data_IF_529313800512
#
_entry.id   IF_529313800512
#
_cell.length_a   1.000
_cell.length_b   1.000
_cell.length_c   1.000
_cell.angle_alpha   90.00
_cell.angle_beta   90.00
_cell.angle_gamma   90.00
#
_symmetry.space_group_name_H-M   'P 1'
#
loop_
_entity.id
_entity.type
_entity.pdbx_description
1 polymer ?
#
# COMPACT_ATOMS: atom_id res chain seq x y z
N UNK A 1 -14.14 18.22 -55.35
CA UNK A 1 -14.46 16.95 -54.19
C UNK A 1 -13.41 16.59 -53.28
N UNK A 2 -11.93 16.19 -53.74
CA UNK A 2 -11.14 15.58 -52.44
C UNK A 2 -10.66 16.70 -51.35
N UNK A 3 -11.20 17.73 -50.68
CA UNK A 3 -10.70 18.67 -49.65
C UNK A 3 -11.87 18.61 -48.84
N UNK A 4 -13.40 17.82 -48.87
CA UNK A 4 -14.40 17.98 -47.94
C UNK A 4 -14.02 16.09 -47.28
N UNK A 5 -13.68 15.60 -47.79
CA UNK A 5 -13.20 13.91 -47.48
C UNK A 5 -12.04 14.36 -46.24
N UNK A 6 -11.24 14.91 -46.83
CA UNK A 6 -10.30 15.23 -45.48
C UNK A 6 -10.60 15.55 -44.23
N UNK A 7 -11.25 16.31 -44.29
CA UNK A 7 -12.08 17.75 -43.26
C UNK A 7 -12.80 16.76 -42.54
N UNK A 8 -13.63 15.78 -42.95
CA UNK A 8 -14.27 15.06 -42.30
C UNK A 8 -13.78 14.20 -41.38
N UNK A 9 -12.18 13.27 -41.62
CA UNK A 9 -11.44 12.36 -41.51
C UNK A 9 -10.62 13.03 -39.79
N UNK A 10 -9.92 14.43 -39.97
CA UNK A 10 -9.46 14.67 -39.51
C UNK A 10 -10.72 15.31 -38.32
N UNK A 11 -11.81 15.73 -38.29
CA UNK A 11 -12.81 16.02 -37.36
C UNK A 11 -13.34 14.89 -36.20
N UNK A 12 -13.67 13.59 -37.72
CA UNK A 12 -13.40 12.58 -36.54
C UNK A 12 -12.66 12.05 -35.28
N UNK A 13 -11.31 12.39 -36.10
CA UNK A 13 -9.90 11.54 -35.25
C UNK A 13 -9.99 12.77 -34.39
N UNK A 14 -10.06 13.93 -34.35
CA UNK A 14 -10.23 15.09 -33.05
C UNK A 14 -11.31 14.51 -32.09
N UNK A 15 -12.58 14.48 -32.23
CA UNK A 15 -13.59 13.75 -31.69
C UNK A 15 -13.15 12.63 -31.01
N UNK A 16 -12.63 11.64 -31.28
CA UNK A 16 -11.93 10.35 -30.76
C UNK A 16 -11.21 10.72 -29.87
N UNK A 17 -10.18 11.60 -30.09
CA UNK A 17 -9.38 12.03 -29.29
C UNK A 17 -9.49 12.77 -28.12
N UNK A 18 -10.59 13.23 -27.90
CA UNK A 18 -11.15 14.28 -27.13
C UNK A 18 -12.10 13.70 -26.35
N UNK A 19 -12.34 12.29 -26.65
CA UNK A 19 -13.03 10.77 -26.15
C UNK A 19 -12.38 10.21 -25.34
N UNK A 20 -11.24 9.80 -25.86
CA UNK A 20 -9.69 9.67 -25.46
C UNK A 20 -9.67 10.32 -24.19
N UNK A 21 -9.62 11.55 -24.29
CA UNK A 21 -8.65 12.78 -23.19
C UNK A 21 -9.75 12.25 -22.40
N UNK A 22 -10.98 12.33 -22.34
CA UNK A 22 -12.14 12.77 -21.27
C UNK A 22 -12.31 11.47 -20.43
N UNK A 23 -12.06 10.26 -21.10
CA UNK A 23 -11.67 8.99 -20.54
C UNK A 23 -10.63 9.05 -19.48
N UNK A 24 -9.70 9.75 -19.70
CA UNK A 24 -8.36 9.76 -19.62
C UNK A 24 -8.61 10.68 -17.86
N UNK A 25 -9.17 11.87 -17.82
CA UNK A 25 -9.33 12.19 -16.60
C UNK A 25 -10.06 11.53 -15.75
N UNK A 26 -10.86 10.48 -16.29
CA UNK A 26 -10.95 9.59 -15.56
C UNK A 26 -9.80 8.60 -14.73
N UNK A 27 -8.86 8.53 -14.98
CA UNK A 27 -7.57 8.18 -14.09
C UNK A 27 -8.07 7.73 -12.81
N UNK A 28 -9.03 7.64 -12.50
CA UNK A 28 -9.59 6.74 -11.47
C UNK A 28 -8.46 6.93 -10.31
N UNK A 29 -8.72 7.67 -9.12
CA UNK A 29 -8.71 7.29 -7.46
C UNK A 29 -8.52 5.56 -7.76
N UNK A 30 -7.61 5.31 -6.71
CA UNK A 30 -8.40 3.73 -6.87
C UNK A 30 -9.26 3.68 -5.71
N UNK A 31 -10.17 2.44 -5.89
CA UNK A 31 -11.02 1.86 -4.91
C UNK A 31 -10.96 1.97 -3.62
N UNK A 32 -11.78 2.56 -3.16
CA UNK A 32 -11.49 3.60 -1.45
C UNK A 32 -10.97 1.97 -0.38
N UNK A 33 -11.64 0.76 -0.90
CA UNK A 33 -11.45 -0.47 -0.06
C UNK A 33 -9.81 -0.86 -0.32
N UNK A 34 -9.26 -0.89 -1.49
CA UNK A 34 -8.04 -1.17 -1.95
C UNK A 34 -6.78 -0.42 -1.47
N UNK A 35 -7.12 1.33 -1.41
CA UNK A 35 -6.24 1.82 -0.32
C UNK A 35 -6.07 1.85 0.86
N UNK A 36 -7.71 1.52 1.73
CA UNK A 36 -7.71 1.46 2.77
C UNK A 36 -7.60 2.63 3.82
N UNK A 37 -7.75 2.07 5.23
CA UNK A 37 -6.99 3.27 6.41
C UNK A 37 -6.16 4.09 6.32
N UNK A 38 -5.12 3.84 6.02
CA UNK A 38 -3.25 4.42 6.30
C UNK A 38 -3.43 5.90 5.36
N UNK A 39 -4.37 6.15 4.36
CA UNK A 39 -4.18 7.62 3.26
C UNK A 39 -5.78 8.24 3.74
N UNK A 40 -6.52 7.19 4.93
CA UNK A 40 -7.98 8.47 5.26
C UNK A 40 -7.31 9.67 6.64
N UNK A 41 -6.15 10.09 6.51
CA UNK A 41 -5.60 11.13 6.80
C UNK A 41 -4.82 12.54 5.92
N UNK A 42 -5.04 11.83 4.80
CA UNK A 42 -4.72 12.89 3.15
C UNK A 42 -5.99 13.92 2.83
N UNK A 43 -5.54 15.37 2.28
CA UNK A 43 -6.80 15.89 2.21
C UNK A 43 -7.31 15.22 0.78
N UNK A 44 -6.85 14.74 -0.19
CA UNK A 44 -7.17 14.23 -1.25
C UNK A 44 -8.13 12.95 -1.11
N UNK A 45 -7.71 12.07 -0.29
CA UNK A 45 -8.32 10.52 0.16
C UNK A 45 -9.59 11.08 0.97
N UNK A 46 -9.51 12.05 1.72
CA UNK A 46 -10.90 12.25 2.41
C UNK A 46 -11.84 13.24 1.26
N UNK A 47 -11.56 13.86 0.22
CA UNK A 47 -12.37 14.66 -0.43
C UNK A 47 -13.41 13.09 -1.45
N UNK A 48 -12.18 12.39 -1.40
CA UNK A 48 -12.63 10.95 -2.55
C UNK A 48 -13.30 9.90 -1.88
N UNK A 49 -12.98 9.29 -0.92
CA UNK A 49 -13.48 8.42 0.17
C UNK A 49 -13.61 8.31 1.47
N UNK A 50 -15.06 9.78 1.49
CA UNK A 50 -15.53 9.83 2.89
C UNK A 50 -16.12 9.55 3.32
N UNK A 51 -16.80 8.51 2.63
CA UNK A 51 -18.01 7.37 3.09
C UNK A 51 -16.90 6.28 3.54
N UNK A 52 -16.06 5.88 2.76
CA UNK A 52 -15.08 4.81 3.52
C UNK A 52 -14.59 4.88 5.00
N UNK A 53 -13.67 6.31 4.82
CA UNK A 53 -13.26 6.66 5.89
C UNK A 53 -14.15 6.87 7.25
N UNK A 54 -14.81 7.23 7.26
CA UNK A 54 -16.00 7.76 7.95
C UNK A 54 -16.54 6.26 8.82
N UNK A 55 -16.78 5.03 7.72
CA UNK A 55 -17.52 3.92 8.36
C UNK A 55 -16.37 2.46 8.42
N UNK A 56 -15.48 2.30 8.08
CA UNK A 56 -14.50 1.97 8.09
C UNK A 56 -12.75 1.97 8.61
N UNK A 57 -13.12 3.56 9.02
CA UNK A 57 -11.84 3.99 9.39
C UNK A 57 -11.73 4.60 10.72
N UNK A 58 -13.15 4.30 11.37
CA UNK A 58 -13.33 6.08 12.34
C UNK A 58 -12.50 6.52 13.52
N UNK A 59 -11.76 5.73 13.93
CA UNK A 59 -10.24 6.06 14.81
C UNK A 59 -9.35 6.82 13.81
N UNK A 60 -8.96 7.10 12.62
CA UNK A 60 -8.64 7.87 11.79
C UNK A 60 -8.91 8.72 11.44
N UNK A 61 -10.25 9.03 11.06
CA UNK A 61 -10.92 9.94 10.38
C UNK A 61 -11.03 11.14 11.20
N UNK A 62 -11.65 11.17 13.10
CA UNK A 62 -12.15 11.88 14.03
C UNK A 62 -11.01 12.64 14.64
N UNK A 63 -9.59 12.10 14.23
CA UNK A 63 -8.17 13.19 14.57
C UNK A 63 -8.28 14.38 13.71
N UNK A 64 -8.82 14.74 13.16
CA UNK A 64 -8.48 15.92 12.37
C UNK A 64 -9.59 17.14 11.49
N UNK A 65 -10.65 17.41 12.96
CA UNK A 65 -11.37 18.47 13.38
C UNK A 65 -10.20 19.80 13.89
N UNK A 66 -9.75 19.45 14.26
CA UNK A 66 -8.55 20.26 14.85
C UNK A 66 -7.92 21.00 13.70
N UNK A 67 -8.70 22.32 12.91
CA UNK A 67 -8.06 23.79 12.16
C UNK A 67 -6.45 23.53 12.30
N UNK A 68 -5.36 23.15 12.24
CA UNK A 68 -4.26 23.71 11.83
C UNK A 68 -4.18 25.39 11.42
N UNK A 69 -4.57 25.90 11.82
CA UNK A 69 -4.28 27.45 11.15
C UNK A 69 -3.70 27.81 12.78
N UNK A 70 -2.33 28.02 12.69
CA UNK A 70 -1.26 28.88 13.54
C UNK A 70 -0.19 27.72 14.43
N UNK A 71 0.81 27.59 14.10
CA UNK A 71 1.62 26.96 15.02
C UNK A 71 1.48 27.66 16.87
N UNK A 72 1.29 26.31 17.71
CA UNK A 72 1.95 26.55 18.65
C UNK A 72 1.53 25.44 19.72
N UNK A 73 1.92 24.15 19.36
CA UNK A 73 1.66 23.44 20.59
C UNK A 73 2.06 23.50 21.59
N UNK A 74 1.18 23.30 22.57
CA UNK A 74 1.68 23.49 24.10
C UNK A 74 2.27 22.60 24.70
N UNK A 75 3.46 22.62 24.90
CA UNK A 75 4.51 21.54 25.47
C UNK A 75 3.85 21.00 26.77
N UNK A 76 3.59 19.37 27.08
CA UNK A 76 3.90 18.78 27.97
C UNK A 76 4.43 17.64 28.16
N UNK A 77 5.70 17.52 29.38
CA UNK A 77 6.27 17.23 29.64
C UNK A 77 5.83 15.53 29.64
N UNK A 78 5.85 14.63 28.69
CA UNK A 78 6.37 13.29 28.56
C UNK A 78 6.10 12.81 27.06
N UNK A 79 6.56 13.57 25.81
CA UNK A 79 6.63 13.05 24.54
C UNK A 79 7.50 11.68 24.04
N UNK A 80 6.69 10.88 24.75
CA UNK A 80 7.55 9.76 23.69
C UNK A 80 7.44 9.58 22.07
N UNK A 81 8.50 9.88 21.66
CA UNK A 81 9.34 10.10 20.37
C UNK A 81 8.48 9.09 19.82
N UNK A 82 7.54 9.73 18.88
CA UNK A 82 6.61 9.37 17.83
C UNK A 82 7.66 9.40 16.67
N UNK A 83 7.85 7.34 16.42
CA UNK A 83 8.49 7.41 15.26
C UNK A 83 7.99 7.52 14.24
N UNK A 84 8.81 8.11 13.27
CA UNK A 84 8.53 8.56 12.50
C UNK A 84 8.53 7.27 10.79
N UNK A 85 8.03 7.43 9.82
CA UNK A 85 7.68 6.49 9.06
C UNK A 85 8.91 6.34 8.28
N UNK A 86 9.31 7.65 8.08
CA UNK A 86 10.85 7.35 7.53
C UNK A 86 12.23 6.53 8.28
N UNK A 87 11.70 6.57 9.59
CA UNK A 87 12.66 5.77 11.07
C UNK A 87 12.23 4.32 10.89
N UNK A 88 11.00 3.88 10.87
CA UNK A 88 10.65 2.28 9.91
C UNK A 88 11.48 1.92 9.01
N UNK A 89 10.97 2.44 8.31
CA UNK A 89 11.43 1.98 6.72
C UNK A 89 13.14 2.02 6.94
N UNK A 90 13.95 2.77 7.44
CA UNK A 90 15.37 2.73 7.73
C UNK A 90 15.04 1.61 8.79
N UNK A 91 15.29 1.14 9.56
CA UNK A 91 14.84 -0.18 10.04
C UNK A 91 14.29 -1.56 9.47
N UNK A 92 13.56 -1.19 8.87
CA UNK A 92 12.86 -2.62 8.05
C UNK A 92 13.95 -2.90 6.68
N UNK A 93 14.50 -1.66 6.40
CA UNK A 93 15.74 -2.08 5.52
C UNK A 93 16.96 -2.62 6.07
N UNK A 94 17.41 -2.34 6.89
CA UNK A 94 18.17 -2.46 8.13
C UNK A 94 18.39 -3.98 8.54
N UNK A 95 16.62 -4.50 8.58
CA UNK A 95 16.83 -6.12 9.20
C UNK A 95 16.97 -6.94 7.75
N UNK A 96 16.71 -6.33 6.68
CA UNK A 96 16.46 -7.09 5.55
C UNK A 96 18.26 -7.28 4.97
N UNK A 97 18.69 -6.10 5.23
CA UNK A 97 20.15 -6.46 5.49
C UNK A 97 20.70 -7.00 6.31
N UNK A 98 20.92 -7.26 7.33
CA UNK A 98 21.30 -7.94 8.59
C UNK A 98 21.05 -9.33 9.04
N UNK A 99 20.13 -10.06 8.07
CA UNK A 99 19.37 -11.45 8.09
C UNK A 99 20.85 -12.03 7.30
N UNK A 100 20.80 -13.27 7.82
CA UNK A 100 21.37 -14.32 7.34
C UNK A 100 21.12 -15.69 6.48
N UNK A 101 21.43 -15.40 5.70
CA UNK A 101 21.88 -14.73 4.69
C UNK A 101 21.49 -13.31 4.17
N UNK A 102 21.70 -12.40 3.68
CA UNK A 102 21.15 -11.13 3.23
C UNK A 102 20.34 -11.37 2.30
N UNK A 103 19.28 -10.31 2.52
CA UNK A 103 18.23 -10.60 0.96
C UNK A 103 18.71 -9.78 0.30
N UNK A 104 18.86 -10.49 -1.35
CA UNK A 104 19.14 -9.89 -2.35
C UNK A 104 19.37 -8.85 -3.19
N UNK A 105 19.90 -7.74 -2.98
CA UNK A 105 19.66 -6.45 -3.82
C UNK A 105 18.91 -6.32 -4.57
N UNK A 106 18.48 -7.20 -5.44
CA UNK A 106 17.10 -7.28 -6.35
C UNK A 106 15.74 -7.06 -5.14
N UNK A 107 15.95 -7.68 -4.69
CA UNK A 107 14.89 -7.45 -3.51
C UNK A 107 14.50 -6.43 -2.42
N UNK A 108 15.77 -5.45 -2.19
CA UNK A 108 15.98 -5.25 -1.09
C UNK A 108 15.30 -3.70 -1.42
N UNK A 109 14.25 -3.20 -2.54
CA UNK A 109 13.43 -2.43 -3.01
C UNK A 109 11.67 -2.77 -1.83
N UNK A 110 12.03 -3.81 -2.03
CA UNK A 110 10.78 -4.26 -1.08
C UNK A 110 10.92 -4.12 0.44
N UNK A 111 11.53 -4.11 1.12
CA UNK A 111 12.41 -3.52 2.09
C UNK A 111 11.97 -1.95 2.50
N UNK A 112 10.66 -1.50 2.07
CA UNK A 112 10.12 -0.20 2.61
C UNK A 112 8.79 -0.49 2.72
N UNK A 113 7.99 0.73 3.90
CA UNK A 113 6.69 0.27 3.55
C UNK A 113 5.93 0.76 2.63
N UNK A 114 6.58 1.72 1.39
CA UNK A 114 6.48 3.23 1.00
C UNK A 114 5.88 2.27 -0.25
N UNK A 115 5.88 1.31 -0.28
CA UNK A 115 5.65 0.13 -2.11
C UNK A 115 4.77 0.79 -2.33
N UNK A 116 3.66 1.13 -3.09
CA UNK A 116 2.80 1.10 -3.98
C UNK A 116 2.28 -0.81 -4.69
N UNK A 117 1.72 -1.11 -4.35
CA UNK A 117 1.07 -2.07 -5.19
C UNK A 117 1.65 -2.88 -6.62
N UNK A 118 2.07 -1.54 -7.26
CA UNK A 118 2.48 -1.34 -8.73
C UNK A 118 4.18 -1.75 -8.52
N UNK A 119 4.86 -0.87 -7.44
CA UNK A 119 5.89 -0.83 -8.01
C UNK A 119 6.86 -2.41 -6.96
N UNK A 120 5.87 -2.76 -6.26
CA UNK A 120 5.84 -4.19 -5.37
C UNK A 120 5.86 -5.40 -6.35
N UNK A 121 4.67 -5.00 -7.24
CA UNK A 121 4.67 -5.99 -8.38
C UNK A 121 6.42 -6.10 -9.51
N UNK A 122 6.27 -5.00 -9.88
CA UNK A 122 7.42 -4.38 -10.61
C UNK A 122 8.96 -5.26 -10.23
N UNK A 123 9.22 -5.19 -8.99
CA UNK A 123 11.01 -5.43 -7.99
C UNK A 123 9.84 -7.19 -8.38
N UNK A 124 8.85 -8.05 -8.07
CA UNK A 124 8.75 -9.15 -7.56
C UNK A 124 8.71 -9.72 -9.21
N UNK A 125 8.13 -9.29 -10.03
CA UNK A 125 8.17 -9.87 -11.46
C UNK A 125 8.94 -9.40 -12.92
N UNK A 126 9.50 -7.98 -12.35
CA UNK A 126 10.71 -7.42 -14.08
C UNK A 126 12.16 -7.81 -13.67
N UNK A 127 12.72 -7.85 -14.46
CA UNK A 127 13.85 -8.11 -14.33
C UNK A 127 15.35 -6.81 -13.68
N UNK A 128 16.04 -6.91 -12.84
CA UNK A 128 16.27 -8.00 -11.95
C UNK A 128 15.43 -8.89 -11.36
N UNK A 129 14.75 -9.61 -11.68
CA UNK A 129 13.49 -10.32 -10.37
C UNK A 129 14.02 -10.37 -9.18
N UNK A 130 13.33 -9.75 -7.80
CA UNK A 130 13.24 -10.50 -6.73
C UNK A 130 13.18 -12.01 -6.81
N UNK A 131 13.88 -13.06 -6.00
CA UNK A 131 12.92 -14.76 -6.10
C UNK A 131 12.44 -14.30 -4.64
N UNK A 132 11.02 -14.54 -4.79
CA UNK A 132 10.10 -14.65 -4.00
C UNK A 132 10.17 -14.91 -3.01
N UNK A 133 11.46 -16.53 -2.90
CA UNK A 133 11.08 -17.57 -1.83
C UNK A 133 11.96 -16.48 -0.72
N UNK A 134 12.59 -15.43 -0.88
CA UNK A 134 13.36 -14.20 0.70
C UNK A 134 12.05 -13.21 1.29
N UNK A 135 10.56 -13.68 0.29
CA UNK A 135 9.60 -13.05 0.91
C UNK A 135 9.08 -12.97 2.97
N UNK A 136 8.67 -14.08 2.83
CA UNK A 136 8.74 -14.58 4.48
C UNK A 136 9.60 -13.51 5.57
N UNK A 137 11.14 -14.04 5.28
CA UNK A 137 12.28 -13.00 5.38
C UNK A 137 11.83 -11.76 5.41
N UNK A 138 11.22 -10.95 4.27
CA UNK A 138 11.30 -9.34 4.34
C UNK A 138 9.99 -9.21 5.34
N UNK A 139 8.72 -9.61 5.75
CA UNK A 139 7.88 -9.61 5.85
C UNK A 139 7.79 -10.11 7.66
N UNK A 140 8.84 -10.64 7.35
CA UNK A 140 9.24 -11.26 9.06
C UNK A 140 9.77 -9.83 9.69
N UNK A 141 10.69 -8.76 8.75
CA UNK A 141 11.40 -7.85 9.78
C UNK A 141 9.94 -6.75 9.69
N UNK A 142 9.32 -6.55 8.66
CA UNK A 142 8.54 -5.51 8.53
C UNK A 142 7.57 -5.66 9.64
N UNK A 143 7.18 -6.86 10.03
CA UNK A 143 6.32 -7.37 11.01
C UNK A 143 7.01 -7.05 12.84
N UNK A 144 8.21 -7.09 12.28
CA UNK A 144 8.93 -7.31 13.71
C UNK A 144 8.55 -8.40 14.70
N UNK A 145 8.12 -9.61 14.02
CA UNK A 145 8.08 -11.24 14.50
C UNK A 145 6.59 -10.80 15.21
N UNK A 146 5.68 -9.39 15.19
CA UNK A 146 4.34 -9.94 15.55
C UNK A 146 3.18 -10.86 14.81
N UNK A 147 2.27 -11.26 15.64
CA UNK A 147 0.98 -11.78 14.99
C UNK A 147 0.14 -9.98 14.88
N UNK A 148 -0.09 -9.64 13.27
CA UNK A 148 -0.88 -8.56 12.99
C UNK A 148 -2.04 -9.13 12.58
N UNK A 149 -2.85 -10.06 13.01
CA UNK A 149 -3.99 -10.69 12.41
C UNK A 149 -5.24 -9.62 12.62
N UNK A 150 -5.15 -9.32 14.07
CA UNK A 150 -6.48 -8.73 14.40
C UNK A 150 -6.41 -7.54 14.36
N UNK A 151 -5.02 -6.60 13.34
CA UNK A 151 -5.10 -4.86 12.42
C UNK A 151 -5.78 -5.53 11.48
N UNK A 152 -5.12 -6.86 10.30
CA UNK A 152 -5.64 -7.12 9.24
C UNK A 152 -7.20 -7.06 9.13
N UNK A 153 -7.52 -8.46 10.28
CA UNK A 153 -9.08 -8.00 10.26
C UNK A 153 -9.90 -6.47 10.69
N UNK A 154 -9.58 -5.42 11.42
CA UNK A 154 -9.61 -4.56 11.71
C UNK A 154 -10.19 -3.65 10.13
N UNK A 155 -8.70 -3.86 9.39
CA UNK A 155 -8.30 -2.85 8.21
C UNK A 155 -9.28 -3.35 7.35
N UNK A 156 -9.82 -4.64 6.99
CA UNK A 156 -10.21 -5.25 6.33
C UNK A 156 -9.30 -5.37 5.04
N UNK A 157 -8.14 -6.31 5.25
CA UNK A 157 -7.35 -6.77 4.89
C UNK A 157 -7.24 -7.70 3.98
N UNK A 158 -8.35 -8.59 4.22
CA UNK A 158 -9.13 -10.24 4.38
C UNK A 158 -10.09 -10.27 4.19
N UNK A 159 -10.61 -9.25 3.76
CA UNK A 159 -12.39 -8.38 2.86
C UNK A 159 -12.22 -9.64 1.35
N UNK A 160 -13.30 -9.99 0.54
CA UNK A 160 -13.67 -10.34 -0.58
C UNK A 160 -12.87 -11.64 -0.72
N UNK A 161 -12.85 -12.71 0.29
CA UNK A 161 -12.40 -14.12 -0.38
C UNK A 161 -10.75 -13.41 -0.11
N UNK A 162 -10.08 -13.24 0.19
CA UNK A 162 -8.81 -12.50 0.54
C UNK A 162 -8.50 -13.35 2.16
N UNK A 163 -8.75 -13.94 2.80
CA UNK A 163 -8.65 -15.02 3.93
C UNK A 163 -6.72 -15.44 3.38
N UNK A 164 -7.04 -16.29 2.14
CA UNK A 164 -5.42 -16.74 1.95
C UNK A 164 -4.14 -15.73 1.86
N UNK A 165 -4.69 -14.53 2.03
CA UNK A 165 -3.71 -13.29 2.05
C UNK A 165 -3.40 -13.07 4.04
N UNK A 166 -3.86 -14.28 4.93
CA UNK A 166 -3.69 -14.00 6.33
C UNK A 166 -2.14 -14.42 6.75
N UNK A 167 -1.20 -15.14 5.86
CA UNK A 167 -0.14 -15.24 5.66
C UNK A 167 1.16 -13.84 5.97
N UNK A 168 -0.16 -12.90 5.18
CA UNK A 168 1.01 -11.37 5.19
C UNK A 168 0.92 -11.02 6.46
N UNK A 169 -0.56 -11.00 7.38
CA UNK A 169 -0.45 -10.79 8.76
C UNK A 169 0.20 -11.19 9.83
N UNK A 170 0.85 -12.78 9.91
CA UNK A 170 1.31 -13.57 10.71
C UNK A 170 2.43 -14.07 9.71
N UNK A 171 3.87 -13.61 9.44
CA UNK A 171 4.58 -14.29 8.39
C UNK A 171 5.48 -15.37 9.18
N UNK A 172 5.53 -14.91 10.32
CA UNK A 172 6.51 -16.20 11.31
C UNK A 172 5.43 -17.22 11.87
N UNK A 173 4.19 -17.56 11.58
CA UNK A 173 3.09 -18.48 11.62
C UNK A 173 3.41 -19.43 10.65
N UNK A 174 4.11 -20.44 10.67
CA UNK A 174 5.04 -21.35 9.28
C UNK A 174 3.47 -22.34 9.07
N UNK A 175 2.66 -22.22 10.20
CA UNK A 175 1.33 -23.05 9.08
C UNK A 175 0.81 -22.37 8.68
N UNK A 176 0.29 -21.22 8.86
CA UNK A 176 0.07 -20.46 7.58
C UNK A 176 0.51 -20.18 5.92
N UNK A 177 1.92 -20.02 6.37
CA UNK A 177 3.16 -19.71 5.00
C UNK A 177 2.86 -20.63 3.81
N UNK A 178 2.47 -20.74 2.92
CA UNK A 178 2.83 -21.21 1.96
C UNK A 178 4.04 -20.86 1.03
N UNK A 179 5.14 -21.87 1.13
CA UNK A 179 6.07 -21.68 0.19
C UNK A 179 6.18 -21.16 -1.21
N UNK A 180 5.29 -21.91 -2.14
CA UNK A 180 4.24 -21.70 -3.35
C UNK A 180 3.85 -21.09 -3.93
N UNK A 181 2.83 -20.25 -2.60
CA UNK A 181 2.37 -18.97 -2.61
C UNK A 181 2.34 -17.78 -3.66
N UNK A 182 3.82 -17.53 -3.65
CA UNK A 182 4.53 -16.70 -4.95
C UNK A 182 4.34 -17.31 -6.48
N UNK A 183 3.97 -15.96 -7.20
CA UNK A 183 3.69 -17.13 -9.03
C UNK A 183 1.78 -17.30 -9.25
N UNK A 184 1.20 -17.45 -8.37
CA UNK A 184 -0.56 -17.68 -8.19
C UNK A 184 -1.23 -16.21 -8.66
N UNK A 185 -1.97 -16.04 -9.19
CA UNK A 185 -3.01 -15.26 -9.23
C UNK A 185 -3.54 -14.83 -7.75
N UNK A 186 -3.63 -15.49 -6.82
CA UNK A 186 -4.12 -15.75 -5.54
C UNK A 186 -3.12 -14.28 -4.89
N UNK A 187 -1.68 -14.67 -4.96
CA UNK A 187 -0.90 -13.54 -4.31
C UNK A 187 -0.91 -12.04 -5.11
N UNK A 188 -1.23 -12.21 -6.20
CA UNK A 188 -1.25 -10.49 -6.95
C UNK A 188 -2.31 -9.84 -5.94
N UNK A 189 -3.75 -11.31 -5.60
CA UNK A 189 -4.47 -10.31 -4.85
C UNK A 189 -4.52 -9.56 -3.45
N UNK A 190 -3.52 -10.52 -3.02
CA UNK A 190 -2.69 -9.77 -1.68
C UNK A 190 -2.09 -8.88 -2.01
N UNK A 191 -1.19 -8.12 -3.20
CA UNK A 191 0.07 -7.58 -3.00
C UNK A 191 -0.82 -6.10 -3.33
N UNK A 192 -2.29 -6.37 -3.92
CA UNK A 192 -3.45 -5.57 -4.09
C UNK A 192 -3.63 -4.65 -2.77
N UNK A 193 -3.63 -5.38 -2.09
CA UNK A 193 -3.67 -4.77 -0.54
C UNK A 193 -2.77 -4.83 0.60
N UNK A 194 -1.36 -4.59 0.09
CA UNK A 194 -0.23 -4.53 0.33
C UNK A 194 -0.45 -2.41 1.02
N UNK A 195 -1.10 -1.81 1.18
CA UNK A 195 -1.26 -0.47 1.63
C UNK A 195 -1.78 -0.80 2.94
N UNK A 196 -2.93 -1.84 2.93
CA UNK A 196 -2.95 -2.21 4.18
C UNK A 196 -2.40 -2.89 5.18
N UNK A 197 -1.47 -4.03 4.58
CA UNK A 197 -0.62 -4.84 5.15
C UNK A 197 0.63 -3.49 5.74
N UNK A 198 0.69 -2.91 5.05
CA UNK A 198 1.82 -1.95 5.46
C UNK A 198 1.39 -1.01 6.24
N UNK A 199 0.11 -0.49 6.97
CA UNK A 199 -0.15 0.60 7.73
C UNK A 199 -0.11 -0.62 9.11
N UNK A 200 -0.89 -1.73 8.84
CA UNK A 200 -0.85 -2.62 10.41
C UNK A 200 1.24 -3.01 10.84
N UNK A 201 1.99 -3.34 9.85
CA UNK A 201 3.58 -3.20 9.98
C UNK A 201 3.71 -1.91 10.55
N UNK A 202 3.42 -0.59 10.07
CA UNK A 202 3.46 0.84 10.86
C UNK A 202 3.58 1.02 12.34
N UNK A 203 1.65 0.31 12.24
CA UNK A 203 1.29 -0.04 13.64
C UNK A 203 2.43 -0.44 14.65
N UNK A 204 2.85 -1.63 14.40
CA UNK A 204 3.63 -2.30 15.52
C UNK A 204 5.02 -1.53 15.52
N UNK A 205 5.70 -1.01 14.34
CA UNK A 205 6.86 -0.11 15.26
C UNK A 205 6.28 1.41 16.22
N UNK A 206 5.35 1.81 16.29
CA UNK A 206 4.77 2.77 17.01
C UNK A 206 4.51 1.87 18.44
N UNK A 207 4.35 0.85 18.88
CA UNK A 207 3.48 0.51 19.67
C UNK A 207 4.40 -0.48 20.51
#
# INVERSE_FOLDING_TARGET
>A
MSRLWVVERTTLLLIQLVLLLLDCEALRFPQCSSIGCGYCGTRRMKAECDTFCQGKCPHLYSSKTSTSANGKQPMYPNETKRVTRAEVNSNFMACCQSLDPPVPESCLRVCTLDNTPRQFKDIAFRRPKCPMKHLQRMLLCAARDRDLTGCCMKDHALDNNLSHCMQFCYPANDQLWDPRFYGKARFLKCVDKLPLFNQCYYEAWVS
#
